data_IF_582494310339
#
_entry.id   IF_582494310339
#
_cell.length_a   1.000
_cell.length_b   1.000
_cell.length_c   1.000
_cell.angle_alpha   90.00
_cell.angle_beta   90.00
_cell.angle_gamma   90.00
#
_symmetry.space_group_name_H-M   'P 1'
#
loop_
_entity.id
_entity.type
_entity.pdbx_description
1 polymer ?
#
# COMPACT_ATOMS: atom_id res chain seq x y z
N UNK A 1 15.93 -28.36 -14.47
CA UNK A 1 15.06 -27.90 -14.47
C UNK A 1 13.65 -28.20 -13.23
N UNK A 2 14.10 -28.32 -12.37
CA UNK A 2 13.99 -28.68 -10.89
C UNK A 2 14.29 -27.28 -9.90
N UNK A 3 13.71 -26.74 -9.37
CA UNK A 3 13.62 -25.78 -7.88
C UNK A 3 14.19 -24.27 -8.25
N UNK A 4 13.61 -23.33 -9.31
CA UNK A 4 13.54 -22.31 -8.86
C UNK A 4 11.91 -22.07 -7.45
N UNK A 5 13.10 -22.45 -6.11
CA UNK A 5 12.12 -22.37 -4.86
C UNK A 5 10.50 -21.66 -5.31
N UNK A 6 10.02 -22.60 -4.65
CA UNK A 6 8.72 -21.82 -3.98
C UNK A 6 9.48 -20.86 -2.66
N UNK A 7 8.98 -19.64 -3.13
CA UNK A 7 9.53 -18.78 -1.54
C UNK A 7 8.71 -18.94 -0.83
N UNK A 8 9.33 -19.57 0.79
CA UNK A 8 8.50 -19.86 1.39
C UNK A 8 7.64 -18.77 1.95
N UNK A 9 6.55 -19.72 2.41
CA UNK A 9 5.35 -18.95 2.69
C UNK A 9 5.40 -17.63 4.15
N UNK A 10 6.58 -18.40 4.89
CA UNK A 10 7.27 -16.85 5.68
C UNK A 10 7.74 -16.07 5.18
N UNK A 11 8.76 -15.91 4.12
CA UNK A 11 8.51 -14.66 3.67
C UNK A 11 7.82 -13.41 3.06
N UNK A 12 6.74 -14.21 2.74
CA UNK A 12 5.79 -13.51 1.90
C UNK A 12 4.99 -12.44 3.08
N UNK A 13 4.42 -13.55 4.16
CA UNK A 13 3.77 -13.14 5.43
C UNK A 13 4.92 -12.31 6.47
N UNK A 14 6.12 -12.41 6.47
CA UNK A 14 6.56 -11.72 7.33
C UNK A 14 6.49 -9.98 7.35
N UNK A 15 6.65 -9.72 5.94
CA UNK A 15 6.09 -8.19 5.89
C UNK A 15 4.93 -7.87 6.40
N UNK A 16 3.96 -8.19 6.19
CA UNK A 16 2.37 -8.19 6.31
C UNK A 16 2.52 -8.27 8.05
N UNK A 17 3.04 -9.29 8.68
CA UNK A 17 3.36 -9.33 10.60
C UNK A 17 3.84 -7.59 10.93
N UNK A 18 4.98 -7.20 9.95
CA UNK A 18 5.60 -6.27 10.38
C UNK A 18 4.90 -5.27 10.58
N UNK A 19 4.20 -5.43 9.48
CA UNK A 19 3.27 -4.10 9.15
C UNK A 19 2.14 -3.55 10.00
N UNK A 20 1.58 -4.97 10.63
CA UNK A 20 0.38 -4.98 11.57
C UNK A 20 1.08 -4.36 12.80
N UNK A 21 2.03 -5.39 12.93
CA UNK A 21 3.07 -4.70 14.52
C UNK A 21 3.10 -3.27 14.42
N UNK A 22 3.64 -2.76 13.35
CA UNK A 22 4.09 -1.15 13.07
C UNK A 22 2.88 -0.63 13.62
N UNK A 23 1.97 -0.98 12.33
CA UNK A 23 0.32 0.16 12.73
C UNK A 23 0.25 -0.54 14.63
N UNK A 24 -0.24 -1.21 15.04
CA UNK A 24 -0.68 -1.22 16.11
C UNK A 24 0.32 -0.26 17.14
N UNK A 25 1.70 -0.34 17.11
CA UNK A 25 2.79 0.31 17.44
C UNK A 25 2.67 1.81 17.74
N UNK A 26 1.68 2.11 16.33
CA UNK A 26 2.03 3.77 15.88
C UNK A 26 0.26 4.37 16.62
N UNK A 27 -0.14 3.56 17.22
CA UNK A 27 -1.23 3.73 17.72
C UNK A 27 -0.71 3.61 19.36
N UNK A 28 -0.55 3.08 19.92
CA UNK A 28 0.44 2.84 21.26
C UNK A 28 1.49 3.25 21.76
N UNK A 29 2.05 3.32 21.10
CA UNK A 29 3.81 4.13 21.31
C UNK A 29 4.12 4.71 19.90
N UNK A 30 3.79 6.06 19.12
CA UNK A 30 4.32 6.49 18.02
C UNK A 30 6.03 6.64 17.64
N UNK A 31 6.85 7.19 19.05
CA UNK A 31 8.29 6.85 19.02
C UNK A 31 8.36 5.16 18.42
N UNK A 32 8.22 4.32 18.95
CA UNK A 32 8.32 3.22 18.61
C UNK A 32 8.51 3.28 17.46
N UNK A 33 6.95 3.26 16.64
CA UNK A 33 6.61 3.17 15.41
C UNK A 33 7.81 3.72 14.27
N UNK A 34 8.50 5.03 14.54
CA UNK A 34 9.27 5.95 14.16
C UNK A 34 10.79 5.10 14.29
N UNK A 35 11.16 4.72 15.27
CA UNK A 35 11.92 3.95 15.34
C UNK A 35 12.37 2.69 14.05
N UNK A 36 10.94 2.18 14.47
CA UNK A 36 10.67 0.65 14.22
C UNK A 36 10.82 1.24 12.35
N UNK A 37 10.20 2.16 11.57
CA UNK A 37 10.69 2.31 10.59
C UNK A 37 11.82 2.72 9.98
N UNK A 38 12.42 3.56 11.11
CA UNK A 38 13.85 4.19 10.70
C UNK A 38 14.68 2.85 10.63
N UNK A 39 14.68 1.80 11.65
CA UNK A 39 15.68 0.75 11.15
C UNK A 39 14.87 -0.41 10.04
N UNK A 40 13.51 -0.12 9.44
CA UNK A 40 13.29 -1.11 8.96
C UNK A 40 14.26 0.15 7.18
N UNK A 41 14.02 1.04 7.34
CA UNK A 41 14.83 1.89 6.27
C UNK A 41 16.04 1.53 5.89
N UNK A 42 16.46 1.68 7.68
CA UNK A 42 18.25 1.10 7.61
C UNK A 42 18.76 0.03 6.46
N UNK A 43 17.62 -1.07 7.32
CA UNK A 43 17.66 -2.55 6.71
C UNK A 43 17.72 -2.37 5.52
N UNK A 44 16.23 -1.94 4.66
CA UNK A 44 16.34 -1.84 2.99
C UNK A 44 17.33 -1.47 2.58
N UNK A 45 17.81 -0.12 3.24
CA UNK A 45 19.11 0.59 2.18
C UNK A 45 20.65 -0.47 2.39
N UNK A 46 20.37 -1.12 3.37
CA UNK A 46 21.76 -2.34 3.48
C UNK A 46 21.26 -3.42 2.67
N UNK A 47 20.41 -3.92 2.20
CA UNK A 47 20.13 -4.64 1.72
C UNK A 47 19.26 -5.06 0.48
N UNK A 48 19.09 -3.56 -0.16
CA UNK A 48 18.98 -3.45 -1.66
C UNK A 48 20.41 -3.24 -2.54
N UNK A 49 20.75 -3.91 -2.84
CA UNK A 49 21.84 -3.98 -3.88
C UNK A 49 21.55 -2.56 -4.95
N UNK A 50 20.72 -2.27 -4.99
CA UNK A 50 20.38 -1.43 -6.19
C UNK A 50 19.38 -0.20 -5.67
N UNK A 51 19.60 0.59 -4.61
CA UNK A 51 18.69 1.25 -3.56
C UNK A 51 19.20 2.67 -4.81
N UNK A 52 18.13 3.22 -5.20
CA UNK A 52 17.75 4.55 -5.79
C UNK A 52 17.40 5.54 -5.39
N UNK A 53 18.02 6.89 -4.74
CA UNK A 53 17.25 7.67 -4.40
C UNK A 53 16.94 8.41 -5.76
N UNK A 54 15.78 8.96 -6.37
CA UNK A 54 15.42 9.78 -7.05
C UNK A 54 14.39 10.67 -6.81
N UNK A 55 15.53 12.08 -6.48
CA UNK A 55 14.76 13.60 -5.69
C UNK A 55 13.59 14.36 -6.25
N UNK A 56 13.69 13.77 -8.14
CA UNK A 56 13.05 14.43 -8.92
C UNK A 56 11.28 13.86 -8.86
N UNK A 57 11.36 12.35 -8.74
CA UNK A 57 9.82 11.72 -7.95
C UNK A 57 9.55 12.43 -6.96
N UNK A 58 10.00 13.19 -6.40
CA UNK A 58 9.41 14.21 -5.29
C UNK A 58 8.94 15.49 -5.76
N UNK A 59 9.66 15.69 -6.73
CA UNK A 59 8.94 17.16 -7.17
C UNK A 59 7.46 17.51 -7.72
N UNK A 60 6.76 16.73 -7.88
CA UNK A 60 5.56 16.66 -8.20
C UNK A 60 4.46 17.04 -7.15
N UNK A 61 4.29 15.59 -5.94
CA UNK A 61 4.11 16.23 -4.65
C UNK A 61 4.23 16.85 -4.08
N UNK A 62 5.74 17.03 -3.88
CA UNK A 62 6.25 18.71 -3.09
C UNK A 62 5.72 19.67 -3.67
N UNK A 63 5.50 20.10 -5.00
CA UNK A 63 5.13 21.07 -5.99
C UNK A 63 3.26 21.28 -5.65
N UNK A 64 2.73 20.14 -5.74
CA UNK A 64 1.22 20.32 -5.78
C UNK A 64 0.77 20.73 -4.12
N UNK A 65 1.59 19.63 -2.89
CA UNK A 65 1.37 20.56 -1.31
C UNK A 65 1.48 21.47 -0.92
N UNK A 66 2.75 22.31 -1.54
CA UNK A 66 3.40 23.89 -1.42
C UNK A 66 1.84 24.40 -1.84
N UNK A 67 1.25 24.29 -3.55
CA UNK A 67 0.51 25.27 -3.92
C UNK A 67 -1.03 24.83 -3.30
N UNK A 68 -1.22 23.57 -3.11
CA UNK A 68 -2.60 23.50 -2.49
C UNK A 68 -2.26 24.06 -0.63
N UNK A 69 -0.99 24.02 -0.13
CA UNK A 69 -0.88 24.65 1.47
C UNK A 69 -0.58 25.90 1.11
N UNK A 70 -0.56 26.43 0.08
CA UNK A 70 -0.51 27.76 0.53
C UNK A 70 -1.94 28.69 -0.41
N UNK A 71 -2.18 27.99 -1.07
CA UNK A 71 -3.56 28.58 -1.08
C UNK A 71 -5.32 27.93 0.09
N UNK A 72 -5.11 26.53 0.36
CA UNK A 72 -6.07 26.34 1.10
C UNK A 72 -5.34 25.93 2.61
N UNK A 73 -4.43 26.23 2.72
CA UNK A 73 -3.57 26.21 4.30
C UNK A 73 -2.85 24.29 4.33
N UNK A 74 -2.50 24.65 5.47
CA UNK A 74 -1.61 23.64 6.19
C UNK A 74 -2.64 22.27 6.26
N UNK A 75 -3.35 22.21 6.43
CA UNK A 75 -4.25 20.61 6.66
C UNK A 75 -4.78 20.11 4.94
N UNK A 76 -5.06 20.55 4.05
CA UNK A 76 -4.97 20.76 2.87
C UNK A 76 -3.30 19.86 2.06
N UNK A 77 -2.70 20.68 2.49
CA UNK A 77 -1.04 20.30 2.07
C UNK A 77 -0.95 19.13 2.90
N UNK A 78 -1.22 18.43 3.89
CA UNK A 78 -1.14 17.19 4.65
C UNK A 78 -2.07 16.37 4.14
N UNK A 79 -3.18 16.55 3.99
CA UNK A 79 -4.37 15.38 2.58
C UNK A 79 -3.44 15.44 1.06
N UNK A 80 -2.65 16.32 0.59
CA UNK A 80 -2.18 15.74 -1.03
C UNK A 80 -1.11 15.10 -0.57
N UNK A 81 -0.16 15.07 0.65
CA UNK A 81 0.80 13.81 1.16
C UNK A 81 0.02 12.82 1.25
N UNK A 82 -0.74 12.14 1.69
CA UNK A 82 -1.89 11.46 2.24
C UNK A 82 -2.13 10.61 0.97
N UNK A 83 -2.81 11.59 0.22
CA UNK A 83 -3.71 10.93 -1.18
C UNK A 83 -2.05 10.45 -2.24
N UNK A 84 -0.77 11.02 -2.39
CA UNK A 84 0.19 10.90 -3.01
C UNK A 84 0.63 9.48 -2.03
N UNK A 85 1.29 9.37 -1.12
CA UNK A 85 1.37 8.06 -0.29
C UNK A 85 0.96 6.78 -0.39
N UNK A 86 -0.80 6.70 -0.62
CA UNK A 86 -1.92 5.94 -0.86
C UNK A 86 -1.78 5.04 -2.07
N UNK A 87 -1.63 6.66 -2.92
CA UNK A 87 -1.29 6.15 -4.62
C UNK A 87 -0.11 5.37 -4.94
N UNK A 88 0.99 5.90 -3.99
CA UNK A 88 2.11 5.44 -4.37
C UNK A 88 2.27 3.52 -3.74
N UNK A 89 1.38 3.37 -2.98
CA UNK A 89 2.04 2.33 -2.40
C UNK A 89 0.97 1.72 -3.08
N UNK A 90 0.16 2.14 -3.58
CA UNK A 90 -1.07 1.09 -4.84
C UNK A 90 -0.38 1.00 -5.93
N UNK A 91 -0.20 2.23 -6.49
CA UNK A 91 0.74 1.84 -7.32
C UNK A 91 2.35 0.49 -7.15
N UNK A 92 3.21 0.99 -6.43
CA UNK A 92 4.13 0.22 -5.93
C UNK A 92 3.38 -1.38 -5.63
N UNK A 93 2.18 -1.60 -4.81
CA UNK A 93 1.88 -2.78 -4.73
C UNK A 93 1.49 -3.81 -6.26
N UNK A 94 0.32 -3.12 -7.18
CA UNK A 94 0.23 -3.51 -7.92
C UNK A 94 1.71 -4.18 -9.20
N UNK A 95 2.67 -3.03 -9.06
CA UNK A 95 3.62 -3.58 -10.15
C UNK A 95 4.47 -4.53 -9.16
N UNK A 96 4.50 -4.53 -7.87
CA UNK A 96 4.75 -5.71 -7.33
C UNK A 96 4.35 -7.33 -7.89
N UNK A 97 2.77 -7.09 -7.51
CA UNK A 97 1.99 -8.48 -7.72
C UNK A 97 1.97 -8.60 -8.98
N UNK A 98 2.50 -7.63 -10.71
CA UNK A 98 2.66 -8.03 -11.31
C UNK A 98 3.91 -8.73 -11.54
N UNK A 99 5.18 -8.29 -10.79
CA UNK A 99 6.19 -9.01 -11.33
C UNK A 99 6.69 -10.57 -10.75
N UNK A 100 5.57 -10.53 -9.26
CA UNK A 100 5.26 -12.10 -8.89
C UNK A 100 4.52 -13.04 -9.70
N UNK A 101 3.59 -12.49 -10.39
CA UNK A 101 2.91 -12.97 -11.71
C UNK A 101 4.09 -13.45 -12.87
N UNK A 102 4.80 -12.68 -12.98
CA UNK A 102 5.97 -12.98 -14.16
C UNK A 102 6.67 -13.82 -14.05
N UNK A 103 7.58 -13.79 -12.63
CA UNK A 103 8.42 -14.66 -12.12
C UNK A 103 7.41 -16.32 -11.84
N UNK A 104 6.01 -16.44 -11.89
CA UNK A 104 5.69 -17.77 -11.77
C UNK A 104 4.99 -17.84 -13.21
N UNK A 105 5.61 -17.21 -14.61
CA UNK A 105 4.84 -17.87 -15.39
C UNK A 105 3.55 -17.58 -15.43
N UNK A 106 2.89 -16.79 -15.17
CA UNK A 106 1.45 -16.17 -15.30
C UNK A 106 1.44 -15.19 -16.14
N UNK A 107 1.67 -14.26 -16.86
CA UNK A 107 2.20 -12.92 -17.52
C UNK A 107 0.75 -12.38 -17.43
N UNK A 108 -0.59 -13.25 -18.03
CA UNK A 108 -2.06 -12.77 -18.04
C UNK A 108 -2.40 -12.00 -16.58
N UNK A 109 -1.94 -12.38 -15.50
CA UNK A 109 -2.14 -11.70 -13.85
C UNK A 109 -1.65 -10.22 -13.99
N UNK A 110 -0.11 -10.56 -15.08
CA UNK A 110 -0.12 -8.91 -14.67
C UNK A 110 -0.51 -8.22 -15.81
N UNK A 111 -1.32 -8.17 -15.98
CA UNK A 111 -2.32 -7.51 -17.00
C UNK A 111 -2.88 -6.34 -15.72
N UNK A 112 -2.89 -4.84 -16.69
CA UNK A 112 -3.60 -4.19 -16.03
C UNK A 112 -5.12 -4.50 -16.12
N UNK A 113 -5.64 -4.79 -16.80
CA UNK A 113 -7.40 -5.26 -16.28
C UNK A 113 -7.41 -6.23 -15.34
N UNK A 114 -6.39 -7.54 -15.09
CA UNK A 114 -6.39 -8.66 -13.95
C UNK A 114 -5.89 -7.58 -12.63
N UNK A 115 -5.39 -6.60 -12.23
CA UNK A 115 -5.14 -6.06 -11.28
C UNK A 115 -5.37 -4.55 -11.09
N UNK A 116 -6.22 -4.34 -11.46
CA UNK A 116 -7.80 -3.11 -11.65
C UNK A 116 -8.55 -3.20 -9.90
N UNK A 117 -8.71 -4.58 -10.05
CA UNK A 117 -9.24 -4.45 -8.49
C UNK A 117 -8.71 -4.15 -7.41
N UNK A 118 -7.55 -4.11 -7.35
CA UNK A 118 -6.37 -3.57 -6.18
C UNK A 118 -6.53 -2.57 -6.21
N UNK A 119 -6.76 -1.38 -7.37
CA UNK A 119 -7.02 0.02 -6.67
C UNK A 119 -8.63 0.37 -6.19
N UNK A 120 -9.33 -0.48 -5.96
CA UNK A 120 -10.65 -0.27 -5.04
C UNK A 120 -10.18 -0.40 -3.86
N UNK A 121 -10.01 -1.07 -3.09
CA UNK A 121 -9.87 -1.14 -1.56
C UNK A 121 -8.96 0.57 -1.16
N UNK A 122 -7.49 0.93 -2.02
CA UNK A 122 -7.21 2.24 -2.09
C UNK A 122 -8.27 3.82 -2.03
N UNK A 123 -9.26 3.36 -3.02
CA UNK A 123 -10.03 4.30 -3.40
C UNK A 123 -11.47 4.38 -2.29
N UNK A 124 -11.33 2.95 -1.84
CA UNK A 124 -12.41 3.04 -0.91
C UNK A 124 -12.53 3.64 0.08
N UNK A 125 -11.03 3.31 1.19
CA UNK A 125 -10.37 4.27 1.97
C UNK A 125 -9.76 5.28 1.87
N UNK A 126 -9.76 6.12 0.46
CA UNK A 126 -9.10 7.48 0.34
C UNK A 126 -10.81 7.89 0.55
N UNK A 127 -12.07 7.59 -0.15
CA UNK A 127 -13.52 8.54 0.25
C UNK A 127 -13.66 7.96 1.57
N UNK A 128 -13.49 7.04 2.41
CA UNK A 128 -14.35 7.01 3.64
C UNK A 128 -13.16 8.27 4.38
N UNK A 129 -12.07 8.40 4.50
CA UNK A 129 -11.26 9.77 4.98
C UNK A 129 -11.86 10.68 4.91
N UNK A 130 -11.95 10.72 3.26
CA UNK A 130 -12.56 12.17 3.27
C UNK A 130 -13.95 12.45 3.12
N UNK A 131 -14.81 11.35 3.45
CA UNK A 131 -15.97 11.40 4.17
C UNK A 131 -15.89 11.93 5.86
N UNK A 132 -15.04 11.34 6.22
CA UNK A 132 -15.01 11.39 7.43
C UNK A 132 -14.12 12.49 7.92
N UNK A 133 -13.47 13.29 7.46
CA UNK A 133 -12.63 14.21 7.36
C UNK A 133 -13.06 15.29 8.50
N UNK A 134 -12.81 16.20 9.04
CA UNK A 134 -11.04 16.17 9.19
C UNK A 134 -10.07 15.29 10.52
N UNK A 135 -8.79 15.16 9.93
CA UNK A 135 -8.10 14.18 11.30
C UNK A 135 -6.97 14.33 11.40
N UNK A 136 -6.34 13.78 12.35
CA UNK A 136 -4.85 14.23 13.01
C UNK A 136 -4.13 12.82 12.39
N UNK A 137 -3.16 13.76 11.49
CA UNK A 137 -1.71 12.59 11.14
C UNK A 137 -0.80 13.10 12.14
N UNK A 138 0.14 12.62 13.06
CA UNK A 138 0.91 13.00 13.73
C UNK A 138 0.89 14.31 14.43
N UNK A 139 -0.08 14.55 14.93
CA UNK A 139 -0.17 16.32 15.57
C UNK A 139 -0.96 16.88 14.75
N UNK A 140 -0.58 16.46 13.44
CA UNK A 140 -1.30 17.68 12.27
C UNK A 140 -2.15 17.48 11.64
N UNK A 141 -3.19 18.79 11.97
CA UNK A 141 -4.34 18.40 10.98
C UNK A 141 -4.43 17.67 9.64
N UNK A 142 -5.01 17.26 8.70
CA UNK A 142 -5.32 16.64 7.71
C UNK A 142 -6.77 16.88 7.46
N UNK A 143 -6.95 17.42 5.95
CA UNK A 143 -8.30 17.78 5.46
C UNK A 143 -7.84 17.33 3.90
N UNK A 144 -9.31 16.84 3.31
CA UNK A 144 -9.68 16.39 1.82
C UNK A 144 -10.99 17.28 1.42
N UNK A 145 -11.04 17.19 0.74
CA UNK A 145 -12.32 18.16 -0.06
C UNK A 145 -13.53 16.53 0.00
N UNK A 146 -14.27 16.97 0.92
CA UNK A 146 -15.67 16.32 1.61
C UNK A 146 -16.44 15.66 0.49
N UNK A 147 -16.66 14.20 0.66
CA UNK A 147 -17.43 13.68 -0.35
C UNK A 147 -18.79 13.24 0.24
N UNK A 148 -19.97 13.53 0.16
CA UNK A 148 -21.20 13.18 0.65
C UNK A 148 -20.92 11.66 1.08
N UNK A 149 -21.80 10.97 1.44
CA UNK A 149 -22.04 9.47 1.98
C UNK A 149 -22.03 8.59 1.03
N UNK A 150 -22.70 9.10 -0.22
CA UNK A 150 -22.51 7.78 -1.25
C UNK A 150 -21.46 7.46 -1.68
N UNK A 151 -20.67 8.27 -1.91
CA UNK A 151 -19.16 8.09 -2.28
C UNK A 151 -18.45 7.40 -1.45
N UNK A 152 -18.23 7.20 -0.35
CA UNK A 152 -17.68 5.65 0.31
C UNK A 152 -18.75 4.70 0.52
N UNK A 153 -19.86 4.68 0.47
CA UNK A 153 -20.63 3.30 0.00
C UNK A 153 -20.67 2.77 -1.15
N UNK A 154 -20.63 3.80 -2.36
CA UNK A 154 -20.51 3.69 -4.12
C UNK A 154 -19.26 2.80 -3.78
N UNK A 155 -17.99 3.61 -3.57
CA UNK A 155 -17.15 2.68 -3.48
C UNK A 155 -16.44 1.67 -2.63
N UNK A 156 -17.04 1.45 -1.49
CA UNK A 156 -16.49 0.25 -0.78
C UNK A 156 -17.65 -1.06 -1.51
N UNK A 157 -19.28 -0.89 -2.15
CA UNK A 157 -19.59 -1.68 -2.80
C UNK A 157 -18.81 -2.23 -3.92
N UNK A 158 -18.13 -1.01 -4.77
CA UNK A 158 -17.45 -1.84 -5.69
C UNK A 158 -16.05 -2.70 -5.69
N UNK A 159 -15.46 -1.93 -4.37
CA UNK A 159 -14.40 -2.50 -3.80
C UNK A 159 -14.75 -3.98 -3.50
N UNK A 160 -15.40 -3.94 -2.48
CA UNK A 160 -16.06 -5.49 -2.01
C UNK A 160 -16.75 -6.32 -3.09
N UNK A 161 -17.26 -6.25 -4.13
CA UNK A 161 -17.69 -7.08 -5.24
C UNK A 161 -16.64 -7.25 -6.14
N UNK A 162 -15.34 -6.45 -6.42
CA UNK A 162 -14.45 -6.64 -7.53
C UNK A 162 -12.94 -7.63 -6.70
N UNK A 163 -13.00 -7.64 -5.33
CA UNK A 163 -12.69 -7.84 -4.59
C UNK A 163 -12.75 -9.74 -4.56
N UNK A 164 -14.46 -9.76 -4.04
CA UNK A 164 -15.18 -11.09 -4.17
C UNK A 164 -15.03 -11.93 -5.50
N UNK A 165 -15.07 -11.09 -6.74
CA UNK A 165 -15.13 -11.44 -8.06
C UNK A 165 -13.41 -12.33 -7.74
N UNK A 166 -12.80 -11.12 -7.61
CA UNK A 166 -11.26 -11.76 -7.54
C UNK A 166 -11.02 -12.92 -7.18
N UNK A 167 -11.75 -13.28 -5.55
CA UNK A 167 -11.74 -14.01 -4.87
C UNK A 167 -11.97 -15.29 -5.05
N UNK A 168 -13.08 -15.13 -6.19
CA UNK A 168 -13.73 -16.37 -6.52
C UNK A 168 -12.95 -16.80 -7.47
N UNK A 169 -12.44 -16.10 -8.76
CA UNK A 169 -11.29 -16.48 -9.68
C UNK A 169 -10.53 -17.40 -8.94
N UNK A 170 -9.36 -17.07 -8.32
CA UNK A 170 -8.46 -17.37 -7.13
C UNK A 170 -9.00 -18.64 -6.84
N UNK A 171 -10.08 -18.90 -6.35
CA UNK A 171 -10.55 -20.15 -5.29
C UNK A 171 -10.83 -21.51 -6.43
N UNK A 172 -10.98 -20.75 -7.99
CA UNK A 172 -11.18 -21.77 -9.24
C UNK A 172 -10.02 -22.15 -9.57
N UNK A 173 -8.82 -21.11 -9.45
CA UNK A 173 -7.34 -21.53 -9.79
C UNK A 173 -7.38 -22.61 -8.73
N UNK A 174 -6.89 -22.44 -7.28
CA UNK A 174 -6.86 -23.22 -6.52
C UNK A 174 -7.23 -24.12 -6.70
N UNK A 175 -8.55 -24.96 -7.05
CA UNK A 175 -9.22 -25.99 -7.46
C UNK A 175 -8.76 -26.64 -8.42
N UNK A 176 -8.16 -25.92 -9.42
CA UNK A 176 -7.56 -26.49 -10.28
C UNK A 176 -6.55 -26.91 -10.65
N UNK A 177 -5.52 -26.62 -9.34
CA UNK A 177 -3.84 -26.64 -9.29
C UNK A 177 -3.08 -25.37 -9.79
N UNK A 178 -3.67 -24.42 -10.42
CA UNK A 178 -3.74 -23.45 -11.14
C UNK A 178 -2.97 -21.81 -10.31
N UNK A 179 -3.36 -22.32 -8.99
CA UNK A 179 -3.13 -20.95 -8.45
C UNK A 179 -1.26 -20.07 -8.33
N UNK A 180 -1.58 -19.02 -9.02
CA UNK A 180 -0.35 -18.17 -9.27
C UNK A 180 -0.22 -17.61 -7.01
N UNK A 181 0.36 -18.48 -6.14
CA UNK A 181 0.51 -18.68 -4.95
C UNK A 181 0.89 -17.35 -4.46
N UNK A 182 2.50 -16.82 -5.17
CA UNK A 182 3.28 -15.59 -4.53
C UNK A 182 1.95 -14.55 -4.66
N UNK A 183 2.11 -13.86 -6.27
CA UNK A 183 0.69 -12.70 -6.16
C UNK A 183 -0.56 -12.61 -6.05
N UNK A 184 -1.38 -14.10 -5.74
CA UNK A 184 -2.10 -13.73 -4.48
C UNK A 184 -1.95 -13.32 -3.26
N UNK A 185 -1.06 -13.85 -2.65
CA UNK A 185 -1.27 -13.79 -1.05
C UNK A 185 -0.28 -12.43 -0.87
N UNK A 186 -0.04 -11.61 -1.70
CA UNK A 186 0.93 -10.74 -1.89
C UNK A 186 -0.63 -9.25 -2.12
N UNK A 187 -1.69 -9.64 -3.10
CA UNK A 187 -3.03 -9.16 -3.31
C UNK A 187 -3.72 -9.64 -2.27
N UNK A 188 -3.86 -10.43 -1.49
CA UNK A 188 -4.95 -10.33 -0.43
C UNK A 188 -4.14 -9.61 1.09
N UNK A 189 -2.70 -9.68 1.14
CA UNK A 189 -2.31 -8.21 2.12
C UNK A 189 -2.52 -7.20 1.78
N UNK A 190 -2.59 -7.26 0.57
CA UNK A 190 -2.63 -5.54 0.23
C UNK A 190 -4.16 -5.21 0.15
N UNK A 191 -5.17 -5.82 0.03
CA UNK A 191 -6.49 -5.92 0.46
C UNK A 191 -6.84 -5.57 1.47
N UNK A 192 -6.16 -6.68 2.96
CA UNK A 192 -6.35 -6.78 3.87
C UNK A 192 -5.30 -5.09 4.80
N UNK A 193 -4.25 -5.02 4.49
CA UNK A 193 -3.66 -3.91 4.68
C UNK A 193 -4.48 -2.75 4.45
N UNK A 194 -4.93 -1.97 2.94
CA UNK A 194 -5.97 -0.93 2.79
C UNK A 194 -6.93 -0.70 3.52
N UNK A 195 -7.59 -1.89 3.91
CA UNK A 195 -8.98 -1.90 4.39
C UNK A 195 -8.54 -1.57 5.75
N UNK A 196 -7.62 -2.14 6.60
CA UNK A 196 -7.52 -2.32 8.00
C UNK A 196 -6.87 -0.60 8.35
N UNK A 197 -5.90 -0.51 7.40
CA UNK A 197 -5.66 1.36 7.55
C UNK A 197 -6.51 2.38 7.24
N UNK A 198 -7.73 2.57 6.39
CA UNK A 198 -8.25 3.53 6.06
C UNK A 198 -9.52 2.61 5.62
N UNK A 199 -9.80 1.80 5.97
CA UNK A 199 -11.36 1.39 5.18
C UNK A 199 -12.24 0.99 6.86
N UNK A 200 -11.89 0.56 7.79
CA UNK A 200 -12.11 0.50 9.05
C UNK A 200 -11.99 2.08 10.11
N UNK A 201 -11.38 3.04 9.78
CA UNK A 201 -11.47 4.13 10.74
C UNK A 201 -10.44 3.70 11.56
N UNK A 202 -9.94 3.73 12.07
CA UNK A 202 -8.93 3.03 13.49
C UNK A 202 -8.03 4.21 13.62
N UNK A 203 -7.02 4.81 12.57
CA UNK A 203 -6.20 5.73 12.89
C UNK A 203 -5.64 5.76 11.81
N UNK A 204 -5.49 7.33 11.26
CA UNK A 204 -4.50 7.38 9.63
C UNK A 204 -3.47 7.25 9.65
N UNK A 205 -2.69 8.00 10.98
CA UNK A 205 -1.24 7.57 11.35
C UNK A 205 -0.65 5.88 11.27
N UNK A 206 -1.25 5.49 11.86
CA UNK A 206 -1.07 3.75 11.67
C UNK A 206 -1.53 3.28 10.77
N UNK A 207 -2.19 4.03 9.88
CA UNK A 207 -2.25 3.18 8.40
C UNK A 207 -1.53 3.48 7.81
N UNK A 208 -1.16 5.07 7.67
CA UNK A 208 0.22 5.74 6.73
C UNK A 208 1.89 4.51 7.30
N UNK A 209 2.02 4.62 8.57
CA UNK A 209 2.94 3.65 9.29
C UNK A 209 3.14 2.38 9.28
N UNK A 210 1.47 1.92 8.71
CA UNK A 210 1.63 0.10 8.53
C UNK A 210 1.65 0.11 6.65
N UNK A 211 1.59 0.71 6.42
CA UNK A 211 1.51 0.62 4.85
C UNK A 211 2.90 1.16 4.28
N UNK A 212 3.94 2.21 5.15
CA UNK A 212 5.37 2.36 4.97
C UNK A 212 6.12 0.79 5.35
N UNK A 213 5.99 0.55 6.58
CA UNK A 213 6.22 -0.99 7.10
C UNK A 213 6.43 -1.49 5.88
N UNK A 214 5.08 -2.60 5.86
CA UNK A 214 4.99 -3.08 4.63
C UNK A 214 5.87 -3.28 3.61
N UNK A 215 6.11 -1.66 2.76
CA UNK A 215 7.09 -2.18 1.69
C UNK A 215 8.62 -1.58 2.39
N UNK A 216 8.82 -1.65 3.46
CA UNK A 216 10.49 -1.23 3.95
C UNK A 216 10.28 -2.56 4.38
N UNK A 217 9.43 -3.55 4.68
CA UNK A 217 9.99 -5.30 4.75
C UNK A 217 9.96 -6.17 3.44
N UNK A 218 9.35 -5.42 2.59
CA UNK A 218 9.19 -6.02 1.36
C UNK A 218 10.59 -5.73 0.90
N UNK A 219 11.50 -4.54 0.67
CA UNK A 219 12.31 -3.96 0.51
C UNK A 219 13.97 -5.11 0.90
N UNK A 220 13.91 -4.73 2.10
CA UNK A 220 14.90 -5.58 2.96
C UNK A 220 14.68 -7.04 3.22
N UNK A 221 13.77 -7.88 3.03
CA UNK A 221 13.40 -9.25 2.89
C UNK A 221 13.52 -9.74 1.60
N UNK A 222 13.09 -9.10 0.44
CA UNK A 222 12.53 -10.11 -1.00
C UNK A 222 14.03 -9.39 -1.82
N UNK A 223 15.40 -8.59 -1.47
CA UNK A 223 15.88 -7.92 -2.15
C UNK A 223 15.21 -7.31 -3.42
N UNK A 224 13.89 -7.03 -3.39
CA UNK A 224 13.01 -6.65 -4.75
C UNK A 224 14.00 -5.42 -5.09
N UNK A 225 14.38 -5.20 -6.46
CA UNK A 225 14.20 -3.79 -7.20
C UNK A 225 13.28 -3.03 -6.62
N UNK A 226 13.30 -2.28 -5.16
CA UNK A 226 12.78 -0.88 -5.21
C UNK A 226 13.65 0.04 -6.77
N UNK A 227 12.13 -0.01 -7.14
CA UNK A 227 13.09 1.07 -8.16
C UNK A 227 13.68 2.69 -7.65
N UNK A 228 12.48 2.98 -6.67
CA UNK A 228 12.86 4.41 -5.89
C UNK A 228 12.30 4.16 -4.37
N UNK A 229 13.34 4.61 -3.30
CA UNK A 229 11.90 5.07 -2.19
C UNK A 229 11.09 6.27 -2.32
N UNK A 230 11.60 6.93 -3.37
CA UNK A 230 10.88 8.32 -3.20
C UNK A 230 9.98 8.47 -4.06
N UNK A 231 9.47 7.52 -5.36
CA UNK A 231 9.05 7.95 -6.64
C UNK A 231 7.71 7.35 -6.32
N UNK A 232 6.81 7.73 -7.15
CA UNK A 232 6.24 7.38 -8.81
C UNK A 232 5.96 8.58 -9.31
N UNK A 233 6.46 8.43 -10.59
CA UNK A 233 8.14 7.73 -11.23
C UNK A 233 8.87 9.18 -11.63
#
# INVERSE_FOLDING_TARGET
MVAMLARPLSAQLTPFVIALAVGVAAMAAPLLALLALGTLGAAALVRCGAARFDPLALAGPAFATLLVGGFLGWAYAVGVLFLWRVFADARWSTQQAARLAEAEGRPREASWPALAHAWLTPAYGVALVAFTAPHMVAGMPLDLPHVPVWAPVAAGALAAGAVFDWALRRAADWRLGELAAAPALHLVTHHALFLLSFGLTLDVSAGICAMAAWRLAHAAALRARQTSFTAVP
#
